data_IF_018921744379
#
_entry.id   IF_018921744379
#
_cell.length_a   1.000
_cell.length_b   1.000
_cell.length_c   1.000
_cell.angle_alpha   90.00
_cell.angle_beta   90.00
_cell.angle_gamma   90.00
#
_symmetry.space_group_name_H-M   'P 1'
#
loop_
_entity.id
_entity.type
_entity.pdbx_description
1 polymer ?
#
# COMPACT_ATOMS: atom_id res chain seq x y z
N UNK A 1 3.27 9.79 1.28
CA UNK A 1 4.09 10.21 0.42
C UNK A 1 4.12 11.73 0.28
N UNK A 2 4.12 12.87 0.71
CA UNK A 2 4.59 13.75 0.56
C UNK A 2 5.81 13.66 1.11
N UNK A 3 6.37 13.27 1.98
CA UNK A 3 8.00 13.39 1.98
C UNK A 3 8.63 12.42 0.78
N UNK A 4 8.29 11.22 0.21
CA UNK A 4 8.69 10.96 -1.19
C UNK A 4 9.16 11.78 -2.36
N UNK A 5 7.78 12.61 -2.58
CA UNK A 5 7.40 14.11 -3.40
C UNK A 5 8.42 14.63 -2.77
N UNK A 6 8.63 15.35 -1.76
CA UNK A 6 9.84 16.33 -1.11
C UNK A 6 10.92 15.89 -1.50
N UNK A 7 11.54 14.59 -1.59
CA UNK A 7 12.54 13.79 -1.57
C UNK A 7 13.23 13.38 -3.10
N UNK A 8 11.74 13.86 -3.94
CA UNK A 8 12.07 13.77 -5.25
C UNK A 8 12.60 15.20 -6.31
N UNK A 9 12.39 16.06 -5.17
CA UNK A 9 12.14 17.44 -5.60
C UNK A 9 13.44 18.06 -5.23
N UNK A 10 14.61 17.33 -4.16
CA UNK A 10 15.71 18.02 -3.65
C UNK A 10 16.81 18.36 -4.91
N UNK A 11 17.02 18.57 -5.25
CA UNK A 11 18.54 19.02 -5.80
C UNK A 11 19.93 18.71 -5.32
N UNK A 12 20.39 18.63 -4.07
CA UNK A 12 21.01 17.76 -3.63
C UNK A 12 21.34 16.33 -3.61
N UNK A 13 20.69 15.95 -4.28
CA UNK A 13 20.38 14.16 -4.58
C UNK A 13 20.82 14.15 -5.41
N UNK A 14 21.05 12.27 -5.97
CA UNK A 14 21.95 11.80 -7.08
C UNK A 14 20.68 11.79 -7.85
N UNK A 15 21.53 12.04 -9.28
CA UNK A 15 20.02 11.86 -10.65
C UNK A 15 19.23 10.27 -10.46
N UNK A 16 19.85 9.47 -10.03
CA UNK A 16 19.59 8.07 -10.41
C UNK A 16 18.81 8.09 -8.50
N UNK A 17 18.99 8.45 -7.53
CA UNK A 17 18.01 8.72 -6.54
C UNK A 17 16.86 9.32 -6.79
N UNK A 18 16.77 10.23 -7.47
CA UNK A 18 15.73 10.99 -7.79
C UNK A 18 14.67 10.28 -9.27
N UNK A 19 15.52 9.72 -9.57
CA UNK A 19 14.56 9.20 -10.57
C UNK A 19 14.22 7.17 -10.49
N UNK A 20 14.83 6.75 -9.34
CA UNK A 20 13.99 6.30 -8.81
C UNK A 20 12.92 6.34 -7.86
N UNK A 21 12.94 7.50 -6.64
CA UNK A 21 12.14 7.68 -5.85
C UNK A 21 10.77 8.07 -6.95
N UNK A 22 11.08 9.13 -7.73
CA UNK A 22 9.98 9.22 -9.21
C UNK A 22 9.41 7.96 -9.39
N UNK A 23 9.98 6.50 -9.91
CA UNK A 23 9.58 5.42 -10.37
C UNK A 23 8.56 4.87 -8.67
N UNK A 24 9.26 4.84 -7.78
CA UNK A 24 8.54 3.99 -6.23
C UNK A 24 7.14 5.51 -6.34
N UNK A 25 7.07 6.77 -6.39
CA UNK A 25 5.66 7.37 -6.62
C UNK A 25 5.08 7.06 -7.60
N UNK A 26 5.37 6.74 -8.63
CA UNK A 26 4.31 6.01 -9.93
C UNK A 26 4.04 4.77 -9.61
N UNK A 27 4.67 3.73 -9.25
CA UNK A 27 3.73 2.66 -8.36
C UNK A 27 2.96 3.02 -7.38
N UNK A 28 3.67 3.74 -6.47
CA UNK A 28 2.33 4.02 -5.15
C UNK A 28 1.32 4.56 -5.72
N UNK A 29 1.27 5.38 -6.49
CA UNK A 29 0.14 6.37 -6.99
C UNK A 29 -1.15 5.61 -7.91
N UNK A 30 -0.12 4.61 -8.58
CA UNK A 30 -0.92 3.70 -9.49
C UNK A 30 -1.75 2.70 -8.45
N UNK A 31 -1.88 2.45 -7.39
CA UNK A 31 -2.21 1.43 -7.36
C UNK A 31 -3.25 2.48 -5.51
N UNK A 32 -2.87 4.03 -4.98
CA UNK A 32 -3.49 4.63 -4.60
C UNK A 32 -4.69 4.68 -4.84
N UNK A 33 -4.86 4.49 -6.52
CA UNK A 33 -6.53 4.87 -7.02
C UNK A 33 -7.36 3.43 -6.66
N UNK A 34 -6.88 2.39 -6.83
CA UNK A 34 -7.64 1.17 -6.90
C UNK A 34 -7.72 0.79 -5.50
N UNK A 35 -7.41 0.97 -4.29
CA UNK A 35 -7.15 0.63 -3.35
C UNK A 35 -8.40 1.81 -2.33
N UNK A 36 -8.35 2.94 -2.98
CA UNK A 36 -8.87 4.30 -2.37
C UNK A 36 -10.75 3.54 -2.66
N UNK A 37 -11.06 2.83 -3.88
CA UNK A 37 -12.57 2.17 -3.95
C UNK A 37 -13.26 1.03 -2.72
N UNK A 38 -11.75 0.01 -2.21
CA UNK A 38 -11.87 -0.76 -1.71
C UNK A 38 -12.15 -0.08 0.04
N UNK A 39 -10.96 1.43 0.22
CA UNK A 39 -11.68 1.69 1.34
C UNK A 39 -12.87 2.15 2.29
N UNK A 40 -13.75 2.54 1.23
CA UNK A 40 -14.75 2.98 1.47
C UNK A 40 -15.72 1.80 2.48
N UNK A 41 -15.56 0.48 1.37
CA UNK A 41 -16.12 -0.81 1.67
C UNK A 41 -15.64 -1.14 3.42
N UNK A 42 -14.40 -1.08 3.31
CA UNK A 42 -13.83 -1.34 4.45
C UNK A 42 -14.53 -0.61 5.87
N UNK A 43 -14.26 0.87 5.45
CA UNK A 43 -14.55 1.36 6.83
C UNK A 43 -16.47 1.27 7.27
N UNK A 44 -17.17 0.72 6.42
CA UNK A 44 -18.49 -0.05 6.98
C UNK A 44 -18.53 -1.03 7.97
N UNK A 45 -17.24 -2.17 8.27
CA UNK A 45 -17.05 -2.42 9.56
C UNK A 45 -17.00 -2.01 10.88
N UNK A 46 -16.80 -0.42 11.07
CA UNK A 46 -17.00 0.49 12.26
C UNK A 46 -18.08 0.54 12.42
N UNK A 47 -19.54 0.34 11.80
CA UNK A 47 -20.98 0.56 11.94
C UNK A 47 -21.59 -0.63 12.04
N UNK A 48 -20.54 -1.85 11.97
CA UNK A 48 -21.93 -3.31 11.61
C UNK A 48 -21.54 -3.52 13.54
N UNK A 49 -22.61 -4.30 13.96
CA UNK A 49 -22.93 -4.24 15.05
C UNK A 49 -23.06 -6.20 15.41
N UNK A 50 -23.50 -6.70 13.98
CA UNK A 50 -23.57 -8.38 13.91
C UNK A 50 -22.84 -8.92 12.69
N UNK A 51 -21.85 -9.73 13.35
CA UNK A 51 -20.79 -9.93 12.61
C UNK A 51 -21.36 -12.05 12.11
N UNK A 52 -22.91 -12.65 12.15
CA UNK A 52 -23.25 -13.44 12.08
C UNK A 52 -23.18 -13.90 10.51
N UNK A 53 -22.67 -15.02 10.00
CA UNK A 53 -22.34 -15.64 8.45
C UNK A 53 -23.36 -15.10 7.66
N UNK A 54 -24.51 -15.05 7.94
CA UNK A 54 -25.79 -14.31 6.86
C UNK A 54 -25.75 -12.96 7.31
N UNK A 55 -24.84 -12.02 7.77
CA UNK A 55 -25.16 -11.04 7.36
C UNK A 55 -24.43 -10.22 5.84
N UNK A 56 -25.00 -9.67 4.84
CA UNK A 56 -24.76 -9.74 3.75
C UNK A 56 -23.43 -8.31 3.94
N UNK A 57 -23.33 -7.65 4.93
CA UNK A 57 -22.34 -6.57 4.83
C UNK A 57 -20.99 -7.33 5.42
N UNK A 58 -20.77 -8.41 5.96
CA UNK A 58 -19.77 -8.84 6.46
C UNK A 58 -18.99 -9.77 4.88
N UNK A 59 -19.96 -10.06 4.15
CA UNK A 59 -20.02 -10.68 2.97
C UNK A 59 -18.64 -9.64 2.02
N UNK A 60 -19.61 -8.73 2.24
CA UNK A 60 -19.14 -7.48 0.92
C UNK A 60 -17.49 -6.83 2.12
N UNK A 61 -17.97 -6.69 3.35
CA UNK A 61 -16.21 -6.33 3.87
C UNK A 61 -15.52 -7.04 4.00
N UNK A 62 -15.79 -8.23 3.88
CA UNK A 62 -14.73 -9.47 3.58
C UNK A 62 -14.28 -9.53 2.12
N UNK A 63 -15.12 -9.38 1.31
CA UNK A 63 -14.60 -9.36 -0.35
C UNK A 63 -13.61 -7.92 -0.22
N UNK A 64 -14.14 -7.03 0.28
CA UNK A 64 -13.37 -5.81 0.11
C UNK A 64 -11.69 -5.76 0.87
N UNK A 65 -11.87 -6.32 1.78
CA UNK A 65 -10.80 -6.76 2.15
C UNK A 65 -9.30 -7.83 1.12
N UNK A 66 -10.47 -8.72 0.83
CA UNK A 66 -9.47 -9.95 0.20
C UNK A 66 -9.11 -9.22 -1.20
N UNK A 67 -9.41 -8.52 -1.75
CA UNK A 67 -9.29 -7.66 -3.28
C UNK A 67 -8.18 -6.44 -2.31
N UNK A 68 -8.44 -6.02 -1.69
CA UNK A 68 -7.48 -4.99 -0.97
C UNK A 68 -5.99 -5.92 -0.51
N UNK A 69 -5.87 -7.07 -0.09
CA UNK A 69 -4.76 -7.83 -0.11
C UNK A 69 -4.26 -8.32 -1.04
N UNK A 70 -4.86 -8.91 -1.89
CA UNK A 70 -4.35 -8.93 -3.32
C UNK A 70 -3.80 -7.71 -3.91
N UNK A 71 -4.40 -6.81 -3.98
CA UNK A 71 -3.63 -5.63 -4.40
C UNK A 71 -2.42 -5.31 -3.73
N UNK A 72 -2.12 -4.96 -2.73
CA UNK A 72 -0.83 -4.67 -1.96
C UNK A 72 0.55 -5.65 -2.22
N UNK A 73 -0.57 -7.42 -1.99
CA UNK A 73 0.93 -8.12 -2.23
C UNK A 73 0.95 -7.82 -3.78
N UNK A 74 0.44 -7.52 -4.70
CA UNK A 74 0.90 -7.29 -5.96
C UNK A 74 2.00 -6.13 -5.43
N UNK A 75 1.37 -4.79 -5.13
CA UNK A 75 2.55 -4.08 -5.13
C UNK A 75 3.99 -4.42 -4.10
N UNK A 76 3.49 -4.70 -2.93
CA UNK A 76 4.93 -5.05 -2.83
C UNK A 76 6.12 -5.62 -3.27
N UNK A 77 5.39 -7.59 -3.93
CA UNK A 77 6.31 -7.43 -5.19
C UNK A 77 6.66 -6.15 -6.18
N UNK A 78 6.13 -5.46 -6.80
CA UNK A 78 6.47 -4.34 -7.29
C UNK A 78 7.89 -3.21 -6.90
N UNK A 79 7.38 -2.88 -5.85
CA UNK A 79 8.42 -2.32 -4.95
C UNK A 79 9.69 -3.00 -4.48
N UNK A 80 9.49 -4.06 -4.03
CA UNK A 80 10.84 -4.98 -4.24
C UNK A 80 11.88 -5.18 -5.25
N UNK A 81 10.78 -5.25 -6.15
CA UNK A 81 11.85 -5.20 -7.52
C UNK A 81 12.10 -4.03 -7.79
N UNK A 82 11.52 -2.80 -7.78
CA UNK A 82 12.46 -1.44 -7.89
C UNK A 82 13.21 -1.21 -6.76
N UNK A 83 13.00 -1.66 -5.51
CA UNK A 83 13.88 -1.62 -4.23
C UNK A 83 15.69 -2.49 -4.92
N UNK A 84 15.16 -3.67 -6.27
CA UNK A 84 16.90 -4.21 -6.25
C UNK A 84 17.21 -4.00 -7.41
N UNK A 85 16.25 -3.07 -8.00
CA UNK A 85 16.85 -2.37 -9.61
C UNK A 85 17.54 -1.03 -8.93
N UNK A 86 17.15 -0.19 -8.05
CA UNK A 86 17.61 0.94 -7.24
C UNK A 86 18.66 0.52 -6.01
N UNK A 87 19.22 -0.88 -5.53
CA UNK A 87 19.80 -0.84 -4.77
C UNK A 87 21.21 -0.18 -4.71
N UNK A 88 21.82 0.37 -5.82
CA UNK A 88 22.74 1.40 -6.09
C UNK A 88 22.52 2.69 -5.34
N UNK A 89 21.78 2.93 -5.18
CA UNK A 89 21.30 4.54 -4.89
C UNK A 89 20.55 4.25 -2.98
N UNK A 90 21.00 4.73 -1.92
CA UNK A 90 20.84 4.63 -0.84
C UNK A 90 19.71 4.93 -0.40
N UNK A 91 19.29 6.04 -0.87
CA UNK A 91 18.54 7.22 -0.58
C UNK A 91 17.41 6.45 -0.84
N UNK A 92 17.50 6.48 -2.13
CA UNK A 92 15.89 5.59 -2.97
C UNK A 92 15.61 4.22 -2.69
N UNK A 93 16.79 3.40 -1.78
CA UNK A 93 16.48 2.02 -1.22
C UNK A 93 15.94 2.53 0.06
N UNK A 94 16.52 3.20 0.81
CA UNK A 94 15.37 3.73 2.32
C UNK A 94 14.67 4.26 2.25
N UNK A 95 13.77 4.87 0.93
CA UNK A 95 12.88 5.97 0.51
C UNK A 95 11.71 4.17 0.05
N UNK A 96 12.00 3.63 -0.43
CA UNK A 96 11.36 2.10 -0.93
C UNK A 96 11.10 1.15 -0.16
N UNK A 97 11.95 1.12 1.09
CA UNK A 97 12.07 0.29 2.21
C UNK A 97 10.69 0.86 3.50
N UNK A 98 11.00 1.88 3.31
CA UNK A 98 9.81 2.44 3.81
C UNK A 98 8.57 2.72 3.33
N UNK A 99 7.97 2.94 1.81
CA UNK A 99 7.10 2.34 1.22
C UNK A 99 6.57 0.57 1.17
N UNK A 100 7.67 -0.68 1.56
CA UNK A 100 7.20 -1.35 2.10
C UNK A 100 6.65 -1.76 3.25
N UNK A 101 7.68 -1.01 3.99
CA UNK A 101 7.00 -1.45 5.76
C UNK A 101 5.26 -0.72 6.09
N UNK A 102 5.15 0.61 5.29
CA UNK A 102 3.77 0.89 5.09
C UNK A 102 2.86 -0.34 4.37
N UNK A 103 3.06 -0.91 3.54
CA UNK A 103 2.52 -2.15 2.68
C UNK A 103 2.03 -3.07 3.58
N UNK A 104 3.45 -3.58 4.40
CA UNK A 104 3.22 -4.84 5.39
C UNK A 104 2.45 -4.20 6.47
N UNK A 105 2.23 -3.04 6.56
CA UNK A 105 1.67 -2.82 8.52
C UNK A 105 0.13 -2.73 7.97
N UNK A 106 -0.47 -1.91 6.68
CA UNK A 106 -1.78 -2.56 6.41
C UNK A 106 -1.95 -3.81 6.19
N UNK A 107 -1.30 -4.36 5.17
CA UNK A 107 -1.55 -5.88 5.58
C UNK A 107 -1.63 -6.72 6.84
N UNK A 108 -1.08 -6.34 7.13
CA UNK A 108 -1.40 -6.72 8.88
C UNK A 108 -2.48 -5.94 9.47
N UNK A 109 -3.01 -5.31 9.74
CA UNK A 109 -4.15 -4.55 10.22
C UNK A 109 -5.27 -5.16 9.21
N UNK A 110 -5.09 -5.13 7.88
CA UNK A 110 -6.31 -5.87 7.41
C UNK A 110 -6.69 -7.49 7.40
N UNK A 111 -5.77 -8.17 8.27
CA UNK A 111 -5.21 -9.31 8.74
C UNK A 111 -6.12 -9.27 10.10
N UNK A 112 -5.85 -8.54 10.85
CA UNK A 112 -7.02 -8.50 11.81
C UNK A 112 -8.31 -8.17 11.70
N UNK A 113 -8.33 -7.29 10.60
CA UNK A 113 -10.34 -7.56 10.66
C UNK A 113 -10.90 -8.50 9.73
N UNK A 114 -9.49 -8.77 9.15
CA UNK A 114 -10.35 -10.67 8.31
C UNK A 114 -10.58 -11.70 9.33
N UNK A 115 -9.66 -11.60 10.73
CA UNK A 115 -10.27 -12.51 11.59
C UNK A 115 -11.67 -12.60 12.51
N UNK A 116 -12.04 -11.11 12.01
CA UNK A 116 -13.56 -11.05 13.09
C UNK A 116 -14.79 -11.03 11.90
N UNK A 117 -14.36 -10.79 10.52
CA UNK A 117 -15.15 -11.45 9.40
C UNK A 117 -14.86 -13.03 9.46
#
# INVERSE_FOLDING_TARGET
MADLFQTSKRTDISSGDADCIKSTIRELLQISDELSSYEYLITIEKEMTDFGDNNPMRGIVKFAVEKTNTILASERKRLAQLSDQCSRYPLSTGKTQQALQFIDSTTNILSLIQVRL
#
